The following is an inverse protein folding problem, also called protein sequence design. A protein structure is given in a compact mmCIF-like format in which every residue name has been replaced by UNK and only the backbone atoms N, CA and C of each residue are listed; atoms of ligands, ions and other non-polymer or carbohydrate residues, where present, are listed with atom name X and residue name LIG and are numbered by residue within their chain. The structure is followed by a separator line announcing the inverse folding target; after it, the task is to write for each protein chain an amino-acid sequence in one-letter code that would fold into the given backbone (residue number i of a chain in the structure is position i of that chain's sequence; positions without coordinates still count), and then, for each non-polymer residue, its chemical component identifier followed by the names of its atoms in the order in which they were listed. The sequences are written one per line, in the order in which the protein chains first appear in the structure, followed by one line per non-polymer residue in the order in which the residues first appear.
data_IF_577823840391
#
_entry.id   IF_577823840391
#
_cell.length_a   1.000
_cell.length_b   1.000
_cell.length_c   1.000
_cell.angle_alpha   90.00
_cell.angle_beta   90.00
_cell.angle_gamma   90.00
#
_symmetry.space_group_name_H-M   'P 1'
#
loop_
_entity.id
_entity.type
_entity.pdbx_description
1 polymer ?
#
# COMPACT_ATOMS: atom_id res chain seq x y z
N UNK A 1 -9.24 2.30 30.46
CA UNK A 1 -10.30 1.97 29.76
C UNK A 1 -10.06 3.28 28.67
N UNK A 2 -8.81 2.10 27.53
CA UNK A 2 -8.84 2.84 26.29
C UNK A 2 -10.15 3.37 25.67
N UNK A 3 -10.50 4.77 25.19
CA UNK A 3 -11.58 4.72 24.67
C UNK A 3 -10.99 4.89 23.00
N UNK A 4 -12.42 4.17 22.08
CA UNK A 4 -12.34 3.50 21.22
C UNK A 4 -11.65 5.04 20.07
N UNK A 5 -10.82 6.05 19.79
CA UNK A 5 -10.32 6.85 19.64
C UNK A 5 -8.55 6.62 19.72
N UNK A 6 -8.46 6.21 20.64
CA UNK A 6 -6.38 5.56 21.07
C UNK A 6 -6.43 4.13 20.02
N UNK A 7 -7.05 3.35 19.55
CA UNK A 7 -6.84 2.30 18.81
C UNK A 7 -6.68 2.92 17.43
N UNK A 8 -7.50 4.42 16.97
CA UNK A 8 -7.75 4.53 15.95
C UNK A 8 -5.87 5.18 15.34
N UNK A 9 -6.03 6.45 16.61
CA UNK A 9 -4.31 6.57 16.75
C UNK A 9 -3.45 5.77 16.36
N UNK A 10 -3.06 4.73 16.90
CA UNK A 10 -2.64 3.88 16.89
C UNK A 10 -2.27 3.03 15.48
N UNK A 11 -3.25 2.73 15.11
CA UNK A 11 -3.32 2.57 13.53
C UNK A 11 -2.58 3.18 12.59
N UNK A 12 -3.42 4.65 12.32
CA UNK A 12 -3.16 6.31 11.61
C UNK A 12 -1.40 5.90 11.76
N UNK A 13 -0.87 5.71 13.08
CA UNK A 13 0.93 5.81 13.02
C UNK A 13 1.54 4.33 12.26
N UNK A 14 0.87 3.39 12.67
CA UNK A 14 0.88 2.12 12.53
C UNK A 14 1.08 2.31 10.75
N UNK A 15 0.12 2.71 10.20
CA UNK A 15 -0.06 2.67 8.86
C UNK A 15 0.87 4.18 7.99
N UNK A 16 0.77 5.00 8.67
CA UNK A 16 2.21 5.64 8.29
C UNK A 16 3.58 5.30 8.22
N UNK A 17 3.80 4.60 9.60
CA UNK A 17 4.99 4.13 9.26
C UNK A 17 5.32 3.00 7.94
N UNK A 18 4.28 2.04 7.83
CA UNK A 18 4.17 1.41 6.70
C UNK A 18 4.03 1.90 5.36
N UNK A 19 3.56 2.96 5.26
CA UNK A 19 3.87 3.81 4.04
C UNK A 19 5.30 4.26 3.74
N UNK A 20 5.75 5.29 4.71
CA UNK A 20 7.62 5.24 5.04
C UNK A 20 8.50 4.29 5.16
N UNK A 21 8.16 3.02 5.40
CA UNK A 21 8.61 1.50 4.91
C UNK A 21 9.11 1.12 3.65
N UNK A 22 7.72 1.40 3.21
CA UNK A 22 7.19 0.97 1.96
C UNK A 22 7.89 2.06 0.56
N UNK A 23 8.32 3.14 1.30
CA UNK A 23 8.93 4.30 0.70
C UNK A 23 10.14 4.27 -0.03
N UNK A 24 10.65 3.84 1.24
CA UNK A 24 12.34 3.21 1.74
C UNK A 24 12.79 2.06 1.26
N UNK A 25 12.01 1.12 1.05
CA UNK A 25 11.93 -0.01 0.24
C UNK A 25 12.49 0.37 -0.83
N UNK A 26 11.57 0.72 -1.28
CA UNK A 26 11.46 1.47 -2.94
C UNK A 26 12.90 2.01 -3.31
N UNK A 27 13.30 2.98 -2.61
CA UNK A 27 14.12 4.04 -3.06
C UNK A 27 15.43 3.43 -2.20
N UNK A 28 15.98 2.59 -1.05
CA UNK A 28 17.14 2.94 -0.07
C UNK A 28 17.57 1.17 -0.42
N UNK A 29 16.97 0.22 -0.52
CA UNK A 29 16.79 -1.25 -0.20
C UNK A 29 17.88 -1.53 -0.86
N UNK A 30 17.47 -1.21 -2.48
CA UNK A 30 18.22 -1.21 -3.79
C UNK A 30 20.05 -2.24 -3.33
N UNK A 31 20.98 -1.94 -2.49
CA UNK A 31 21.88 -1.59 -2.32
C UNK A 31 22.13 -2.89 -1.46
N UNK A 32 21.35 -3.01 -0.57
CA UNK A 32 21.49 -3.15 0.68
C UNK A 32 20.74 -5.17 1.17
N UNK A 33 19.15 -4.89 0.77
CA UNK A 33 18.43 -5.88 0.76
C UNK A 33 18.79 -7.43 0.14
N UNK A 34 18.39 -8.43 0.15
CA UNK A 34 17.88 -9.73 -0.67
C UNK A 34 17.03 -9.30 -1.98
N UNK A 35 16.88 -10.35 -3.05
CA UNK A 35 16.55 -10.03 -3.85
C UNK A 35 14.99 -10.04 -3.65
N UNK A 36 14.56 -10.97 -3.00
CA UNK A 36 13.06 -11.43 -2.63
C UNK A 36 12.62 -9.99 -2.03
N UNK A 37 13.14 -9.50 -1.33
CA UNK A 37 13.09 -8.14 -0.30
C UNK A 37 12.45 -7.30 -0.94
N UNK A 38 13.17 -7.00 -2.44
CA UNK A 38 13.38 -5.91 -3.47
C UNK A 38 11.96 -6.45 -4.23
N UNK A 39 11.75 -7.46 -4.59
CA UNK A 39 10.47 -7.80 -5.38
C UNK A 39 9.40 -7.57 -4.95
N UNK A 40 9.22 -8.24 -3.20
CA UNK A 40 8.08 -8.02 -3.07
C UNK A 40 7.75 -7.49 -1.71
N UNK A 41 8.89 -6.88 -1.12
CA UNK A 41 8.41 -6.35 0.23
C UNK A 41 7.98 -4.99 0.32
N UNK A 42 7.95 -3.71 -1.14
CA UNK A 42 7.12 -2.85 -1.47
C UNK A 42 6.06 -3.28 -1.83
N UNK A 43 5.84 -4.08 -1.88
CA UNK A 43 4.02 -4.33 -2.67
C UNK A 43 3.24 -5.29 -1.07
N UNK A 44 4.30 -6.05 -0.68
CA UNK A 44 3.52 -6.43 0.81
C UNK A 44 3.12 -4.89 1.90
N UNK A 45 4.25 -4.28 2.10
CA UNK A 45 4.25 -2.84 3.02
C UNK A 45 2.82 -2.10 2.02
N UNK A 46 2.94 -1.63 0.92
CA UNK A 46 1.80 -1.00 0.20
C UNK A 46 0.44 -1.60 0.66
N UNK A 47 0.15 -3.27 0.69
CA UNK A 47 -0.76 -3.40 0.73
C UNK A 47 -1.33 -3.85 2.08
N UNK A 48 -0.10 -3.72 3.08
CA UNK A 48 -0.37 -3.56 4.87
C UNK A 48 -1.13 -1.95 4.93
N UNK A 49 -0.53 -1.11 4.18
CA UNK A 49 -0.43 0.36 4.62
C UNK A 49 -2.00 1.00 3.72
N UNK A 50 -2.90 -0.10 2.85
CA UNK A 50 -3.93 -0.13 2.26
C UNK A 50 -4.58 -0.49 3.65
N UNK A 51 -4.68 -1.41 3.64
CA UNK A 51 -5.72 -2.46 5.03
C UNK A 51 -5.52 -1.07 6.38
N UNK A 52 -4.60 -0.65 6.90
CA UNK A 52 -4.13 0.42 7.68
C UNK A 52 -5.38 1.21 7.79
N UNK A 53 -5.33 2.20 6.52
CA UNK A 53 -5.83 2.93 5.69
C UNK A 53 -7.69 2.77 5.82
N UNK A 54 -8.12 1.62 5.62
CA UNK A 54 -9.20 1.28 5.45
C UNK A 54 -9.61 0.99 6.92
N UNK A 55 -9.31 0.24 7.95
CA UNK A 55 -9.21 0.45 9.09
C UNK A 55 -9.13 1.45 10.13
N UNK A 56 -8.94 2.49 9.66
CA UNK A 56 -8.61 4.09 10.27
C UNK A 56 -9.76 4.62 10.05
N UNK A 57 -10.20 4.51 8.37
CA UNK A 57 -11.57 5.08 7.66
C UNK A 57 -13.14 4.44 8.24
N UNK A 58 -13.00 3.13 8.25
CA UNK A 58 -14.00 2.09 8.72
C UNK A 58 -14.00 1.53 10.05
N UNK A 59 -13.69 2.17 11.00
CA UNK A 59 -13.53 1.30 12.48
C UNK A 59 -14.42 0.74 12.64
N UNK A 60 -15.49 0.53 12.07
CA UNK A 60 -16.58 -0.57 12.73
C UNK A 60 -16.58 -1.76 11.79
N UNK A 61 -15.75 -2.13 10.38
CA UNK A 61 -16.06 -2.98 9.56
C UNK A 61 -15.59 -4.24 10.56
N UNK A 62 -15.55 -5.37 9.61
CA UNK A 62 -15.40 -6.52 10.23
C UNK A 62 -13.45 -6.65 9.77
N UNK A 63 -12.55 -7.45 10.24
CA UNK A 63 -11.07 -7.61 9.85
C UNK A 63 -11.18 -8.45 8.98
N UNK A 64 -11.64 -9.49 8.25
CA UNK A 64 -12.33 -10.08 7.28
C UNK A 64 -13.03 -8.99 6.28
N UNK A 65 -12.92 -7.73 6.24
CA UNK A 65 -14.21 -7.84 5.12
C UNK A 65 -12.83 -6.42 4.80
N UNK A 66 -12.01 -5.90 5.51
CA UNK A 66 -11.32 -4.84 5.43
C UNK A 66 -9.82 -5.91 5.07
N UNK A 67 -9.47 -7.15 5.23
CA UNK A 67 -8.65 -7.82 4.76
C UNK A 67 -8.73 -8.32 3.31
N UNK A 68 -10.31 -9.02 3.10
CA UNK A 68 -10.95 -8.93 1.75
C UNK A 68 -11.00 -8.02 1.09
N UNK A 69 -11.10 -6.72 1.29
CA UNK A 69 -11.19 -5.37 0.61
C UNK A 69 -9.82 -5.10 -0.18
N UNK A 70 -8.75 -5.05 0.78
CA UNK A 70 -7.59 -4.92 0.67
C UNK A 70 -6.71 -5.23 -0.53
N UNK A 71 -6.97 -6.74 -0.14
CA UNK A 71 -6.42 -7.82 -1.59
C UNK A 71 -7.54 -7.83 -2.99
N UNK A 72 -8.50 -7.43 -2.93
CA UNK A 72 -8.99 -7.06 -4.08
C UNK A 72 -8.84 -5.66 -4.42
N UNK A 73 -8.23 -4.91 -3.68
CA UNK A 73 -7.90 -3.67 -4.07
C UNK A 73 -6.09 -3.45 -4.54
N UNK A 74 -5.23 -4.64 -3.88
CA UNK A 74 -4.04 -4.81 -4.13
C UNK A 74 -4.18 -5.86 -5.63
N UNK A 75 -5.01 -6.82 -5.68
CA UNK A 75 -4.98 -7.37 -7.23
C UNK A 75 -5.69 -6.66 -8.25
N UNK A 76 -6.38 -5.64 -8.08
CA UNK A 76 -7.20 -4.72 -8.64
C UNK A 76 -5.50 -3.96 -9.39
N UNK A 77 -5.16 -3.10 -8.46
CA UNK A 77 -3.96 -2.61 -8.71
C UNK A 77 -2.42 -3.60 -10.12
N UNK A 78 -2.76 -4.63 -8.98
CA UNK A 78 -1.71 -5.59 -10.31
C UNK A 78 -2.40 -6.22 -11.62
N UNK A 79 -3.69 -6.11 -11.56
CA UNK A 79 -4.26 -6.47 -12.83
C UNK A 79 -4.22 -5.20 -13.47
N UNK A 80 -4.05 -4.24 -13.22
CA UNK A 80 -3.82 -2.61 -13.85
C UNK A 80 -2.28 -2.87 -14.45
N UNK A 81 -1.90 -3.00 -13.97
CA UNK A 81 -0.20 -3.55 -14.64
C UNK A 81 -0.15 -4.15 -15.57
N UNK A 82 -0.51 -5.17 -16.08
CA UNK A 82 -0.94 -5.75 -16.99
C UNK A 82 -1.84 -5.26 -18.28
N UNK A 83 -2.57 -4.23 -18.12
CA UNK A 83 -3.10 -3.31 -18.73
C UNK A 83 -2.39 -2.00 -19.56
N UNK A 84 -1.70 -2.39 -20.77
CA UNK A 84 -0.61 -1.37 -21.16
C UNK A 84 -1.44 -0.27 -22.28
N UNK A 85 -2.38 0.42 -21.75
CA UNK A 85 -3.08 1.36 -23.05
C UNK A 85 -2.72 2.43 -22.61
N UNK A 86 -2.78 3.54 -23.41
CA UNK A 86 -1.94 5.19 -23.12
C UNK A 86 -3.06 6.07 -22.44
N UNK A 87 -3.49 6.12 -21.77
CA UNK A 87 -4.73 6.75 -21.29
C UNK A 87 -4.10 5.93 -19.61
N UNK A 88 -3.75 4.93 -19.27
CA UNK A 88 -3.01 4.24 -18.02
C UNK A 88 -2.01 4.80 -18.33
N UNK A 89 -0.96 4.85 -19.02
CA UNK A 89 0.49 5.04 -19.02
C UNK A 89 1.00 6.56 -18.91
N UNK A 90 -0.06 7.63 -19.20
CA UNK A 90 -0.39 8.41 -19.06
C UNK A 90 -0.78 9.01 -17.73
N UNK A 91 -1.65 8.56 -17.30
CA UNK A 91 -2.20 8.57 -15.83
C UNK A 91 -1.22 8.38 -14.71
N UNK A 92 0.17 7.00 -15.17
CA UNK A 92 1.13 7.01 -14.53
C UNK A 92 2.12 7.77 -14.70
N UNK A 93 1.99 8.57 -15.65
CA UNK A 93 3.03 10.30 -15.35
C UNK A 93 3.15 10.90 -14.36
N UNK A 94 1.74 10.82 -13.94
CA UNK A 94 1.56 11.58 -12.26
C UNK A 94 2.31 10.97 -11.29
N UNK A 95 2.59 11.63 -10.29
CA UNK A 95 3.41 11.01 -9.05
C UNK A 95 2.31 10.54 -8.52
N UNK A 96 1.51 11.26 -7.86
CA UNK A 96 0.60 10.15 -7.23
C UNK A 96 0.11 9.27 -7.51
N UNK A 97 -0.83 9.40 -8.82
CA UNK A 97 -1.18 7.56 -9.29
C UNK A 97 -0.20 6.55 -9.57
N UNK A 98 1.25 6.99 -9.70
CA UNK A 98 1.95 6.13 -9.64
C UNK A 98 2.17 5.42 -8.13
N UNK A 99 2.32 6.46 -7.16
CA UNK A 99 2.18 6.14 -6.24
C UNK A 99 0.59 4.87 -5.29
N UNK A 100 -0.34 5.66 -6.27
CA UNK A 100 -1.64 4.88 -6.01
C UNK A 100 -1.43 3.40 -6.83
N UNK A 101 -1.30 3.58 -7.53
CA UNK A 101 -0.94 2.19 -8.43
C UNK A 101 -0.23 1.30 -8.61
N UNK A 102 0.65 1.46 -7.26
CA UNK A 102 2.13 0.72 -6.51
C UNK A 102 3.38 0.36 -7.87
N UNK A 103 2.82 1.33 -8.77
CA UNK A 103 4.17 1.16 -9.75
C UNK A 103 5.77 2.06 -9.45
N UNK A 104 6.60 1.35 -8.94
CA UNK A 104 7.92 1.82 -8.25
C UNK A 104 9.01 2.29 -9.87
N UNK A 105 9.02 3.15 -10.41
CA UNK A 105 10.66 3.24 -11.21
C UNK A 105 11.52 2.29 -11.55
N UNK A 106 10.99 1.24 -12.58
CA UNK A 106 12.11 0.94 -13.65
C UNK A 106 12.83 1.87 -14.43
#
# INVERSE_FOLDING_TARGET
MQGPSTHRKEMMLITLGMIMLGVSSRTWARSVMPAWMLLYGGDFLWAASVYGTLATMMGKASPRNLLALSMTLCLGVELSQLVSSPWLENGRSHTLLRFLLGQGFL
#
